data_IF_394054003091
#
_entry.id   IF_394054003091
#
_cell.length_a   1.000
_cell.length_b   1.000
_cell.length_c   1.000
_cell.angle_alpha   90.00
_cell.angle_beta   90.00
_cell.angle_gamma   90.00
#
_symmetry.space_group_name_H-M   'P 1'
#
loop_
_entity.id
_entity.type
_entity.pdbx_description
1 polymer ?
#
# COMPACT_ATOMS: atom_id res chain seq x y z
N UNK A 1 14.37 31.72 -5.49
CA UNK A 1 15.35 30.46 -5.13
C UNK A 1 14.97 29.00 -5.49
N UNK A 2 14.84 28.18 -6.38
CA UNK A 2 13.98 27.33 -7.16
C UNK A 2 14.00 26.08 -6.00
N UNK A 3 13.47 25.43 -5.11
CA UNK A 3 13.44 24.63 -4.04
C UNK A 3 13.16 23.96 -4.46
N UNK A 4 13.98 23.13 -5.25
CA UNK A 4 13.91 21.81 -5.55
C UNK A 4 14.60 20.33 -4.70
N UNK A 5 12.78 19.90 -4.21
CA UNK A 5 13.05 18.41 -3.35
C UNK A 5 14.48 17.33 -3.80
N UNK A 6 15.48 17.87 -2.87
CA UNK A 6 16.26 17.00 -3.20
C UNK A 6 16.07 15.32 -2.37
N UNK A 7 16.30 14.41 -3.07
CA UNK A 7 16.21 13.07 -3.64
C UNK A 7 17.19 11.67 -3.46
N UNK A 8 17.53 11.16 -2.56
CA UNK A 8 18.54 10.16 -2.33
C UNK A 8 17.94 8.54 -2.59
N UNK A 9 18.47 7.77 -2.87
CA UNK A 9 18.36 5.76 -3.04
C UNK A 9 18.47 5.26 -2.30
N UNK A 10 17.79 5.12 -1.33
CA UNK A 10 17.57 4.05 0.17
C UNK A 10 18.01 2.71 -0.58
N UNK A 11 18.59 1.84 0.64
CA UNK A 11 18.23 0.37 0.03
C UNK A 11 17.26 -0.17 0.76
N UNK A 12 16.39 -1.34 0.51
CA UNK A 12 15.45 -1.53 1.36
C UNK A 12 15.57 -2.41 2.61
N UNK A 13 17.40 -2.95 2.45
CA UNK A 13 18.34 -3.47 3.40
C UNK A 13 18.21 -2.37 4.34
N UNK A 14 18.81 -1.47 4.00
CA UNK A 14 19.12 -0.40 5.20
C UNK A 14 18.02 0.21 6.35
N UNK A 15 16.64 0.22 5.08
CA UNK A 15 15.30 0.20 5.96
C UNK A 15 14.67 -0.78 6.67
N UNK A 16 14.68 -1.94 6.67
CA UNK A 16 14.07 -2.99 7.13
C UNK A 16 14.73 -4.72 7.10
N UNK A 17 14.49 -5.20 8.52
CA UNK A 17 14.70 -6.19 8.46
C UNK A 17 13.83 -6.98 7.16
N UNK A 18 14.56 -7.97 6.47
CA UNK A 18 13.54 -8.68 5.36
C UNK A 18 13.90 -10.34 5.79
N UNK A 19 13.35 -10.45 5.65
CA UNK A 19 13.00 -12.06 5.86
C UNK A 19 11.68 -12.95 4.58
N UNK A 20 11.58 -14.17 4.61
CA UNK A 20 11.07 -14.82 3.61
C UNK A 20 9.48 -15.23 4.28
N UNK A 21 8.15 -14.94 3.84
CA UNK A 21 7.36 -15.69 4.59
C UNK A 21 7.50 -17.22 5.16
N UNK A 22 7.06 -17.63 5.75
CA UNK A 22 7.09 -19.32 6.28
C UNK A 22 5.64 -20.12 6.40
N UNK A 23 5.03 -19.46 6.11
CA UNK A 23 3.36 -20.40 6.41
C UNK A 23 3.66 -22.04 5.15
N UNK A 24 3.19 -22.67 5.91
CA UNK A 24 2.68 -23.71 4.58
C UNK A 24 1.47 -24.37 4.98
N UNK A 25 1.45 -25.17 3.52
CA UNK A 25 -0.09 -25.39 3.22
C UNK A 25 -1.11 -25.01 3.33
N UNK A 26 -1.08 -23.47 2.89
CA UNK A 26 -2.14 -22.40 2.92
C UNK A 26 -3.16 -23.05 2.31
N UNK A 27 -3.10 -24.02 1.66
CA UNK A 27 -4.77 -24.61 0.91
C UNK A 27 -5.51 -25.11 1.77
N UNK A 28 -5.00 -26.18 2.41
CA UNK A 28 -5.22 -26.66 3.55
C UNK A 28 -5.75 -26.21 4.76
N UNK A 29 -4.90 -24.98 5.24
CA UNK A 29 -5.67 -24.37 6.36
C UNK A 29 -7.20 -24.43 6.42
N UNK A 30 -7.59 -24.33 7.64
CA UNK A 30 -9.09 -23.79 7.48
C UNK A 30 -9.30 -22.08 8.17
N UNK A 31 -10.33 -21.70 7.66
CA UNK A 31 -10.58 -20.04 7.86
C UNK A 31 -11.45 -20.03 9.57
N UNK A 32 -10.46 -19.89 10.11
CA UNK A 32 -10.86 -19.90 11.42
C UNK A 32 -9.22 -18.91 11.93
N UNK A 33 -10.02 -18.16 12.74
CA UNK A 33 -8.75 -17.41 13.94
C UNK A 33 -8.96 -16.02 13.81
N UNK A 34 -7.98 -15.28 14.58
CA UNK A 34 -7.75 -13.87 14.37
C UNK A 34 -6.21 -13.38 13.75
N UNK A 35 -5.75 -14.56 12.90
CA UNK A 35 -4.53 -14.39 12.00
C UNK A 35 -4.95 -14.19 10.84
N UNK A 36 -4.34 -12.79 9.77
CA UNK A 36 -4.32 -13.10 8.94
C UNK A 36 -3.30 -14.07 7.84
N UNK A 37 -3.45 -14.83 7.04
CA UNK A 37 -2.77 -15.13 5.94
C UNK A 37 -2.69 -14.29 4.92
N UNK A 38 -1.73 -13.84 4.83
CA UNK A 38 -0.91 -13.22 3.39
C UNK A 38 -0.32 -14.39 2.21
N UNK A 39 -0.32 -14.00 0.96
CA UNK A 39 -0.35 -14.73 -0.23
C UNK A 39 -0.24 -13.65 -1.13
N UNK A 40 0.80 -14.36 -2.11
CA UNK A 40 1.13 -13.76 -3.51
C UNK A 40 -0.07 -13.00 -4.09
N UNK A 41 -1.12 -12.72 -3.74
CA UNK A 41 -2.37 -12.41 -4.43
C UNK A 41 -2.18 -11.17 -5.31
N UNK A 42 -2.69 -10.37 -6.15
CA UNK A 42 -2.52 -9.24 -7.01
C UNK A 42 -3.85 -8.48 -6.15
N UNK A 43 -4.65 -8.71 -5.69
CA UNK A 43 -6.00 -8.19 -4.49
C UNK A 43 -5.86 -8.10 -3.19
N UNK A 44 -6.76 -7.88 -2.59
CA UNK A 44 -7.65 -7.62 -1.24
C UNK A 44 -6.12 -7.51 -0.45
N UNK A 45 -4.91 -6.83 -0.31
CA UNK A 45 -3.68 -6.33 0.35
C UNK A 45 -3.38 -7.92 0.30
N UNK A 46 -2.75 -9.09 -0.25
CA UNK A 46 -2.66 -10.42 -0.31
C UNK A 46 -3.11 -10.98 0.36
N UNK A 47 -4.75 -10.72 1.39
CA UNK A 47 -5.36 -11.48 2.17
C UNK A 47 -6.13 -12.74 1.72
N UNK A 48 -5.88 -13.55 2.19
CA UNK A 48 -6.54 -15.15 2.18
C UNK A 48 -7.59 -15.22 2.47
N UNK A 49 -7.47 -15.87 4.09
CA UNK A 49 -8.41 -16.19 5.15
C UNK A 49 -7.61 -15.77 6.07
N UNK A 50 -8.16 -16.09 7.37
CA UNK A 50 -8.15 -15.72 8.66
C UNK A 50 -7.79 -17.32 9.24
N UNK A 51 -6.37 -17.61 9.74
CA UNK A 51 -6.17 -18.90 10.58
C UNK A 51 -5.56 -18.95 11.55
N UNK A 52 -5.81 -20.19 12.14
CA UNK A 52 -4.78 -20.30 13.64
C UNK A 52 -3.22 -20.23 13.27
N UNK A 53 -2.42 -19.85 13.66
CA UNK A 53 -0.70 -19.99 13.30
C UNK A 53 -0.17 -21.70 14.08
N UNK A 54 0.50 -22.11 13.33
CA UNK A 54 0.78 -23.31 13.98
C UNK A 54 2.75 -22.59 14.65
N UNK A 55 2.82 -23.49 15.50
CA UNK A 55 4.18 -23.19 16.55
C UNK A 55 4.91 -22.94 15.97
N UNK A 56 4.97 -23.10 14.50
CA UNK A 56 6.34 -23.25 13.41
C UNK A 56 6.27 -21.68 12.38
N UNK A 57 5.57 -21.04 12.82
CA UNK A 57 4.55 -20.08 11.17
C UNK A 57 5.14 -18.85 12.29
N UNK A 58 5.81 -17.68 12.00
CA UNK A 58 6.36 -16.14 12.41
C UNK A 58 5.21 -15.33 12.25
N UNK A 59 4.55 -14.88 13.30
CA UNK A 59 3.31 -14.00 13.11
C UNK A 59 4.05 -12.77 13.26
N UNK A 60 3.53 -11.67 12.57
CA UNK A 60 4.57 -10.33 12.05
C UNK A 60 3.31 -9.34 12.49
N UNK A 61 3.58 -8.42 12.96
CA UNK A 61 2.51 -6.94 13.09
C UNK A 61 3.24 -5.92 12.58
N UNK A 62 2.23 -4.63 11.78
CA UNK A 62 3.27 -3.42 11.55
C UNK A 62 4.03 -3.70 10.45
N UNK A 63 3.98 -4.56 9.43
CA UNK A 63 5.15 -5.03 8.55
C UNK A 63 4.50 -4.78 7.30
N UNK A 64 5.53 -4.54 6.12
CA UNK A 64 5.34 -4.55 4.55
C UNK A 64 5.28 -5.88 4.26
N UNK A 65 4.27 -6.51 3.11
CA UNK A 65 5.27 -7.54 2.45
C UNK A 65 5.33 -7.35 0.66
N UNK A 66 6.08 -7.53 0.13
CA UNK A 66 6.37 -7.90 -1.12
C UNK A 66 6.24 -9.03 -2.25
N UNK A 67 5.24 -9.30 -3.07
CA UNK A 67 4.91 -10.46 -3.65
C UNK A 67 6.43 -11.03 -4.51
N UNK A 68 6.34 -12.04 -4.47
CA UNK A 68 8.40 -12.75 -4.89
C UNK A 68 7.67 -13.16 -6.50
N UNK A 69 6.35 -13.69 -6.57
CA UNK A 69 6.17 -13.89 -8.01
C UNK A 69 4.83 -13.94 -8.76
N UNK A 70 4.60 -14.44 -9.51
CA UNK A 70 3.03 -14.29 -10.43
C UNK A 70 3.02 -12.85 -11.08
N UNK A 71 1.63 -12.81 -11.56
CA UNK A 71 1.35 -11.74 -12.17
C UNK A 71 1.39 -10.30 -10.97
N UNK A 72 1.18 -10.46 -10.07
CA UNK A 72 1.87 -9.86 -8.68
C UNK A 72 2.60 -9.66 -8.62
N UNK A 73 3.98 -10.15 -8.80
CA UNK A 73 5.29 -9.58 -8.85
C UNK A 73 5.30 -8.03 -7.96
N UNK A 74 6.27 -7.62 -7.10
CA UNK A 74 6.54 -6.33 -6.78
C UNK A 74 5.50 -6.00 -6.33
N UNK A 75 4.05 -6.04 -6.04
CA UNK A 75 2.76 -5.84 -5.56
C UNK A 75 3.61 -5.61 -3.64
N UNK A 76 3.41 -4.85 -3.18
CA UNK A 76 3.73 -4.48 -1.79
C UNK A 76 2.30 -3.82 -0.97
N UNK A 77 2.18 -3.84 -0.06
CA UNK A 77 1.22 -3.65 0.84
C UNK A 77 1.74 -3.57 2.23
N UNK A 78 1.11 -3.09 3.41
CA UNK A 78 1.35 -2.66 4.74
C UNK A 78 0.12 -3.04 5.36
N UNK A 79 0.67 -3.82 6.79
CA UNK A 79 -0.20 -4.17 7.15
C UNK A 79 0.04 -4.05 9.24
N UNK A 80 -1.10 -3.39 9.89
CA UNK A 80 -0.91 -3.13 10.98
C UNK A 80 -1.65 -4.00 11.99
N UNK A 81 -2.06 -5.75 11.30
CA UNK A 81 -3.35 -6.27 11.95
C UNK A 81 -1.60 -7.73 11.75
N UNK A 82 -1.78 -8.79 13.22
CA UNK A 82 -1.26 -10.03 13.52
C UNK A 82 -1.39 -10.33 12.05
N UNK A 83 -0.36 -11.54 11.11
CA UNK A 83 -0.19 -12.07 10.22
C UNK A 83 0.51 -12.56 10.42
N UNK A 84 0.42 -13.92 9.27
CA UNK A 84 1.18 -14.78 8.61
C UNK A 84 1.42 -14.89 7.28
N UNK A 85 3.00 -15.49 6.50
CA UNK A 85 2.91 -15.06 5.56
C UNK A 85 3.22 -16.58 4.54
N UNK A 86 3.06 -16.64 3.12
CA UNK A 86 3.04 -17.81 2.20
C UNK A 86 4.94 -17.34 2.17
N UNK A 87 5.62 -18.37 1.10
CA UNK A 87 6.99 -18.55 0.90
C UNK A 87 7.13 -17.89 -0.28
N UNK A 88 5.83 -17.52 -0.82
CA UNK A 88 5.71 -16.41 -1.84
C UNK A 88 5.60 -14.88 -1.74
N UNK A 89 5.54 -14.36 -0.53
CA UNK A 89 5.59 -13.72 -0.28
C UNK A 89 7.00 -12.98 0.91
N UNK A 90 7.45 -11.81 0.39
CA UNK A 90 8.41 -11.35 1.56
C UNK A 90 8.23 -10.49 2.68
N UNK A 91 8.26 -10.46 3.47
CA UNK A 91 7.91 -9.47 4.54
C UNK A 91 9.47 -8.66 4.86
N UNK A 92 8.69 -7.13 5.28
CA UNK A 92 9.94 -6.10 5.48
C UNK A 92 9.41 -5.45 7.03
N UNK A 93 9.66 -6.13 7.67
CA UNK A 93 9.97 -5.33 9.13
C UNK A 93 10.75 -4.27 9.26
N UNK A 94 10.03 -2.58 9.24
CA UNK A 94 10.98 -1.55 9.65
C UNK A 94 11.39 -2.07 10.69
N UNK A 95 12.92 -0.95 10.58
CA UNK A 95 13.85 -1.08 11.67
C UNK A 95 13.99 0.40 12.46
N UNK A 96 12.50 1.21 12.50
CA UNK A 96 12.54 2.43 12.63
C UNK A 96 10.91 2.41 12.44
N UNK A 97 10.55 2.81 14.06
CA UNK A 97 9.10 3.22 13.94
C UNK A 97 8.12 4.01 13.09
N UNK A 98 9.22 5.14 12.55
CA UNK A 98 8.49 6.61 11.60
C UNK A 98 8.13 5.19 10.37
N UNK A 99 8.41 4.13 9.60
CA UNK A 99 7.80 3.59 8.63
C UNK A 99 6.56 2.89 9.31
N UNK A 100 6.16 2.91 10.49
CA UNK A 100 5.19 2.34 10.68
C UNK A 100 3.65 3.52 10.71
N UNK A 101 3.74 4.32 10.42
CA UNK A 101 3.28 5.14 9.86
C UNK A 101 2.29 4.93 8.84
N UNK A 102 0.90 5.11 8.63
CA UNK A 102 0.22 4.38 7.22
C UNK A 102 0.36 5.53 5.90
N UNK A 103 0.51 6.80 5.98
CA UNK A 103 0.83 7.47 5.21
C UNK A 103 2.25 7.31 4.84
N UNK A 104 3.27 7.56 5.31
CA UNK A 104 4.46 6.86 4.89
C UNK A 104 4.63 5.22 4.20
N UNK A 105 3.71 4.57 5.09
CA UNK A 105 3.65 3.24 4.43
C UNK A 105 3.04 3.09 2.79
N UNK A 106 1.67 4.02 2.90
CA UNK A 106 1.38 4.60 1.40
C UNK A 106 2.34 4.74 0.72
N UNK A 107 3.44 5.54 0.95
CA UNK A 107 4.51 6.46 0.20
C UNK A 107 5.24 5.10 -0.33
N UNK A 108 5.84 4.29 1.09
CA UNK A 108 7.00 3.54 0.50
C UNK A 108 6.37 2.15 -0.16
N UNK A 109 5.10 1.56 -0.11
CA UNK A 109 4.87 0.41 -1.10
C UNK A 109 4.49 0.71 -2.42
N UNK A 110 4.09 1.99 -2.60
CA UNK A 110 3.89 2.80 -3.99
C UNK A 110 5.12 2.61 -4.70
N UNK A 111 6.44 3.20 -4.14
CA UNK A 111 7.70 3.13 -4.60
C UNK A 111 8.58 2.13 -4.78
N UNK A 112 8.14 0.55 -3.55
CA UNK A 112 8.06 -0.45 -4.20
C UNK A 112 7.81 -1.35 -5.67
N UNK A 113 6.58 -0.72 -5.70
CA UNK A 113 5.45 -1.31 -6.77
C UNK A 113 6.16 -0.62 -7.82
N UNK A 114 6.28 0.59 -8.65
CA UNK A 114 7.36 1.46 -9.69
C UNK A 114 8.28 0.42 -9.94
N UNK A 115 8.81 -0.69 -9.03
CA UNK A 115 10.34 -1.22 -9.65
C UNK A 115 9.87 -2.24 -10.67
N UNK A 116 8.10 -2.18 -10.46
CA UNK A 116 7.69 -4.09 -11.08
C UNK A 116 8.23 -4.18 -12.43
N UNK A 117 8.67 -3.44 -13.18
CA UNK A 117 9.08 -3.34 -15.02
C UNK A 117 10.72 -4.10 -14.86
N UNK A 118 11.61 -4.18 -13.73
CA UNK A 118 12.70 -4.89 -13.47
C UNK A 118 12.28 -6.49 -13.40
N UNK A 119 11.16 -6.89 -13.30
CA UNK A 119 10.73 -8.68 -12.37
C UNK A 119 9.71 -9.26 -13.60
N UNK A 120 9.75 -9.91 -13.66
CA UNK A 120 8.68 -10.89 -14.66
C UNK A 120 8.85 -12.32 -14.42
N UNK A 121 8.12 -13.39 -15.16
CA UNK A 121 8.04 -14.67 -14.67
C UNK A 121 9.75 -15.66 -14.45
N UNK A 122 10.48 -15.42 -15.68
CA UNK A 122 11.96 -15.78 -15.15
C UNK A 122 13.19 -14.97 -14.17
N UNK A 123 12.33 -13.73 -13.71
CA UNK A 123 13.36 -12.79 -12.73
C UNK A 123 12.54 -12.63 -11.58
N UNK A 124 12.16 -13.30 -10.46
CA UNK A 124 11.39 -13.23 -9.69
C UNK A 124 11.95 -12.36 -8.61
N UNK A 125 11.30 -11.51 -7.73
CA UNK A 125 11.48 -10.89 -6.70
C UNK A 125 11.80 -11.26 -5.57
N UNK A 126 13.17 -11.71 -5.15
CA UNK A 126 13.45 -12.83 -4.92
C UNK A 126 14.03 -12.38 -3.49
N UNK A 127 13.66 -12.47 -1.95
CA UNK A 127 14.85 -12.19 -0.99
C UNK A 127 15.74 -11.22 -0.71
N UNK A 128 16.48 -11.92 -1.42
CA UNK A 128 18.14 -11.31 -2.11
C UNK A 128 17.98 -10.21 -2.74
N UNK A 129 16.76 -9.95 -3.94
CA UNK A 129 17.10 -9.25 -4.80
C UNK A 129 16.07 -8.22 -3.99
N UNK A 130 15.09 -8.35 -3.37
CA UNK A 130 14.46 -6.74 -2.16
C UNK A 130 15.81 -6.21 -1.40
N UNK A 131 16.23 -7.22 -1.09
CA UNK A 131 17.66 -6.61 -0.09
C UNK A 131 18.44 -5.63 -0.96
N UNK A 132 18.53 -5.98 -2.55
CA UNK A 132 19.15 -4.79 -3.47
C UNK A 132 18.59 -3.57 -3.53
N UNK A 133 16.99 -3.55 -3.99
CA UNK A 133 16.83 -2.52 -4.18
C UNK A 133 16.85 -1.39 -3.78
N UNK A 134 16.72 -0.35 -4.73
CA UNK A 134 16.49 0.83 -4.02
C UNK A 134 15.47 2.28 -4.38
N UNK A 135 15.15 2.44 -3.26
CA UNK A 135 13.48 3.35 -3.36
C UNK A 135 14.33 4.63 -3.18
N UNK A 136 14.00 5.86 -4.01
CA UNK A 136 14.47 7.26 -3.72
C UNK A 136 13.20 8.02 -2.58
N UNK A 137 14.10 8.28 -1.89
CA UNK A 137 13.07 9.26 -0.39
C UNK A 137 13.53 10.23 -0.63
N UNK A 138 12.48 11.44 -0.29
CA UNK A 138 13.07 12.85 0.11
C UNK A 138 13.57 13.13 1.19
N UNK A 139 14.51 14.11 1.22
CA UNK A 139 15.52 14.54 2.31
C UNK A 139 14.92 15.63 3.10
N UNK A 140 15.29 16.44 4.07
CA UNK A 140 14.66 17.35 4.79
C UNK A 140 15.62 18.57 3.85
N UNK A 141 14.84 19.95 3.90
CA UNK A 141 15.36 21.06 3.27
C UNK A 141 16.57 21.27 3.73
N UNK A 142 17.82 21.32 2.97
CA UNK A 142 19.03 22.41 3.14
C UNK A 142 19.79 21.04 3.47
N UNK A 143 19.80 19.35 2.93
CA UNK A 143 20.91 18.81 3.37
C UNK A 143 21.30 18.92 2.25
N UNK A 144 23.13 18.79 3.18
CA UNK A 144 23.96 19.28 1.55
C UNK A 144 24.87 17.89 1.33
N UNK A 145 24.72 17.25 0.15
CA UNK A 145 24.66 16.14 -0.12
C UNK A 145 26.78 16.07 -1.05
N UNK A 146 27.09 17.39 -0.86
CA UNK A 146 28.57 17.44 -1.20
C UNK A 146 29.62 17.01 -0.16
N UNK A 147 28.89 17.21 1.04
CA UNK A 147 29.64 16.52 2.80
C UNK A 147 29.16 15.39 3.22
N UNK A 148 28.43 14.89 2.85
CA UNK A 148 28.04 13.63 3.73
C UNK A 148 26.64 13.21 3.20
N UNK A 149 27.03 11.61 3.73
CA UNK A 149 25.91 10.71 3.03
C UNK A 149 24.46 10.88 3.92
N UNK A 150 23.48 10.57 3.46
CA UNK A 150 22.36 10.71 4.30
C UNK A 150 22.07 9.48 4.76
N UNK A 151 21.45 9.94 5.93
CA UNK A 151 21.19 8.90 7.15
C UNK A 151 19.13 8.55 6.88
N UNK A 152 19.14 7.83 7.83
CA UNK A 152 17.70 8.06 8.07
C UNK A 152 16.83 9.08 8.71
N UNK A 153 18.12 9.90 9.59
CA UNK A 153 17.45 10.99 10.74
C UNK A 153 17.82 11.97 9.71
N UNK A 154 17.55 11.87 7.65
CA UNK A 154 17.54 13.24 6.91
C UNK A 154 16.35 13.14 6.07
N UNK A 155 15.96 11.92 6.28
CA UNK A 155 14.63 11.38 5.33
C UNK A 155 13.46 12.36 5.76
N UNK A 156 12.86 13.63 5.12
CA UNK A 156 11.63 14.08 4.91
C UNK A 156 10.20 13.03 5.26
N UNK A 157 10.35 12.88 6.71
CA UNK A 157 8.89 12.00 7.13
C UNK A 157 7.84 12.51 6.83
N UNK A 158 7.86 14.05 6.90
CA UNK A 158 6.45 15.16 7.25
C UNK A 158 6.32 15.55 5.65
N UNK A 159 7.33 15.75 4.86
CA UNK A 159 6.91 15.43 3.51
C UNK A 159 6.20 14.49 2.71
N UNK A 160 6.31 13.37 3.06
CA UNK A 160 5.51 11.68 2.58
C UNK A 160 4.84 11.70 3.36
N UNK A 161 4.28 12.13 4.38
CA UNK A 161 2.74 11.94 5.38
C UNK A 161 2.34 13.46 4.57
N UNK A 162 2.06 14.77 4.55
CA UNK A 162 1.62 15.67 3.52
C UNK A 162 1.08 15.12 2.16
N UNK A 163 2.56 14.54 1.72
CA UNK A 163 1.78 14.60 0.41
C UNK A 163 0.45 13.33 -0.46
N UNK A 164 0.81 12.28 0.89
CA UNK A 164 -0.27 11.34 0.86
C UNK A 164 -1.60 11.55 1.25
N UNK A 165 -1.52 13.04 2.74
CA UNK A 165 -2.73 13.13 2.89
C UNK A 165 -3.28 13.77 1.79
N UNK A 166 -2.58 14.71 0.92
CA UNK A 166 -3.11 15.98 -0.13
C UNK A 166 -3.98 14.61 -0.97
N UNK A 167 -3.38 13.69 -1.10
CA UNK A 167 -3.91 12.97 -2.10
C UNK A 167 -5.45 12.21 -1.79
N UNK A 168 -5.49 11.62 0.01
CA UNK A 168 -6.53 11.00 0.25
C UNK A 168 -7.55 12.17 0.34
N UNK A 169 -7.33 13.45 0.77
CA UNK A 169 -8.15 14.90 0.77
C UNK A 169 -8.64 15.07 -0.51
N UNK A 170 -7.91 15.36 -1.33
CA UNK A 170 -8.36 15.82 -2.82
C UNK A 170 -9.34 13.95 -3.46
N UNK A 171 -9.28 13.01 -2.98
CA UNK A 171 -10.16 11.90 -3.07
C UNK A 171 -11.10 11.91 -3.04
N UNK A 172 -11.24 12.10 -1.39
CA UNK A 172 -12.17 12.22 -0.29
C UNK A 172 -13.24 13.24 -1.26
N UNK A 173 -12.72 14.59 -1.42
CA UNK A 173 -13.48 15.74 -2.08
C UNK A 173 -14.38 15.52 -3.18
N UNK A 174 -13.49 14.88 -4.14
CA UNK A 174 -13.94 14.42 -5.58
C UNK A 174 -14.95 13.52 -5.19
N UNK A 175 -14.77 12.33 -4.42
CA UNK A 175 -15.91 11.82 -4.19
C UNK A 175 -17.35 12.13 -3.79
N UNK A 176 -17.06 12.68 -2.52
CA UNK A 176 -18.35 13.48 -2.26
C UNK A 176 -19.06 14.34 -3.38
N UNK A 177 -18.32 15.21 -4.07
CA UNK A 177 -18.99 15.84 -5.40
C UNK A 177 -20.05 14.87 -6.63
N UNK A 178 -19.43 13.65 -6.72
CA UNK A 178 -19.56 12.78 -7.55
C UNK A 178 -21.65 12.38 -6.61
N UNK A 179 -21.34 11.52 -5.87
CA UNK A 179 -21.68 11.14 -5.09
C UNK A 179 -23.60 12.90 -5.09
N UNK A 180 -23.01 13.75 -4.75
CA UNK A 180 -24.17 14.67 -4.12
C UNK A 180 -24.35 14.86 -5.91
N UNK A 181 -23.82 14.93 -7.23
CA UNK A 181 -24.77 15.41 -8.53
C UNK A 181 -25.06 14.08 -8.73
N UNK A 182 -24.97 12.94 -8.26
CA UNK A 182 -25.83 11.96 -8.59
C UNK A 182 -27.39 12.12 -8.02
N UNK A 183 -26.89 12.35 -6.57
CA UNK A 183 -28.06 12.36 -5.94
C UNK A 183 -29.11 13.96 -6.45
N UNK A 184 -28.68 15.19 -6.86
CA UNK A 184 -29.07 15.85 -7.07
C UNK A 184 -29.72 15.48 -8.60
N UNK A 185 -29.43 14.78 -9.73
CA UNK A 185 -29.83 14.18 -10.75
C UNK A 185 -31.38 13.49 -10.48
N UNK A 186 -30.74 12.42 -9.70
CA UNK A 186 -32.01 11.70 -9.55
C UNK A 186 -33.16 12.27 -8.65
N UNK A 187 -32.81 13.49 -7.71
CA UNK A 187 -34.58 14.09 -7.14
C UNK A 187 -34.68 15.29 -8.27
N UNK A 188 -34.00 15.41 -9.40
CA UNK A 188 -34.52 16.24 -10.72
C UNK A 188 -35.43 15.26 -11.54
N UNK A 189 -34.48 13.92 -11.83
CA UNK A 189 -35.83 13.33 -12.12
C UNK A 189 -36.87 12.94 -11.89
N UNK A 190 -37.13 11.99 -10.55
CA UNK A 190 -37.91 11.83 -9.93
C UNK A 190 -39.15 13.68 -9.99
N UNK A 191 -38.50 14.70 -9.62
CA UNK A 191 -39.72 15.97 -10.08
C UNK A 191 -39.86 16.23 -11.31
N UNK A 192 -39.52 15.80 -12.46
CA UNK A 192 -39.75 16.08 -13.48
C UNK A 192 -40.76 14.81 -13.45
N UNK A 193 -40.49 12.91 -13.69
CA UNK A 193 -41.92 12.37 -13.28
C UNK A 193 -43.28 12.67 -12.67
N UNK A 194 -42.84 13.32 -11.36
CA UNK A 194 -44.17 13.94 -10.76
C UNK A 194 -44.91 15.05 -11.28
N UNK A 195 -43.86 15.65 -12.20
CA UNK A 195 -45.18 16.67 -13.32
C UNK A 195 -45.47 16.31 -14.49
N UNK A 196 -45.22 15.40 -14.90
CA UNK A 196 -45.45 14.44 -15.59
C UNK A 196 -46.83 13.48 -15.88
N UNK A 197 -46.74 12.88 -14.19
CA UNK A 197 -48.38 12.27 -13.85
C UNK A 197 -49.50 13.46 -13.29
N UNK A 198 -49.21 15.20 -13.31
CA UNK A 198 -49.93 15.99 -12.87
C UNK A 198 -50.41 16.51 -14.17
N UNK A 199 -49.59 16.55 -15.38
CA UNK A 199 -50.10 16.79 -16.50
C UNK A 199 -51.13 15.73 -17.30
N UNK A 200 -50.88 15.07 -16.88
CA UNK A 200 -51.73 13.95 -17.57
C UNK A 200 -53.23 13.88 -16.81
N UNK A 201 -53.68 14.26 -15.82
CA UNK A 201 -54.79 14.03 -15.50
C UNK A 201 -55.68 15.81 -15.95
N UNK A 202 -55.69 16.85 -16.40
CA UNK A 202 -56.21 17.80 -17.20
C UNK A 202 -56.67 17.30 -18.28
N UNK A 203 -57.11 16.26 -18.88
CA UNK A 203 -57.12 15.86 -20.14
C UNK A 203 -58.53 14.65 -20.21
N UNK A 204 -59.54 15.52 -19.63
CA UNK A 204 -61.43 14.24 -19.57
C UNK A 204 -62.23 15.40 -19.29
#
# INVERSE_FOLDING_TARGET
>A
MNNTKVWHGFSLDDLFIICRGNAKNINSKKDEGDVSLISAKDNNNGFNKNVIPTSKETIYKNVYTVNNNGNGVCLSYYHEYPLIASSDVTILKPKYDKFCNISVALFITTLIRQQKSKFNYGYKMSESRVKKQKILLPLKQGFDESNNSPTIEDIDFEYMINYINNIITNKKSNYKYKIQNKYNNITYDEQLVSLDKNNGKNLI
#
